data_IF_936914508809
#
_entry.id   IF_936914508809
#
_cell.length_a   1.000
_cell.length_b   1.000
_cell.length_c   1.000
_cell.angle_alpha   90.00
_cell.angle_beta   90.00
_cell.angle_gamma   90.00
#
_symmetry.space_group_name_H-M   'P 1'
#
loop_
_entity.id
_entity.type
_entity.pdbx_description
1 polymer ?
#
# COMPACT_ATOMS: atom_id res chain seq x y z
N UNK A 1 -53.46 -45.07 7.42
CA UNK A 1 -52.60 -45.11 6.77
C UNK A 1 -51.23 -43.84 7.74
N UNK A 2 -50.77 -44.34 9.00
CA UNK A 2 -49.89 -43.45 9.46
C UNK A 2 -48.76 -43.06 8.88
N UNK A 3 -48.06 -41.99 8.27
CA UNK A 3 -47.45 -41.46 7.73
C UNK A 3 -46.34 -41.47 8.68
N UNK A 4 -45.22 -42.16 9.33
CA UNK A 4 -44.12 -41.55 10.05
C UNK A 4 -43.66 -40.74 9.43
N UNK A 5 -42.93 -39.49 10.10
CA UNK A 5 -41.94 -38.63 9.19
C UNK A 5 -40.72 -39.28 10.39
N UNK A 6 -39.70 -38.95 9.16
CA UNK A 6 -38.19 -39.53 9.69
C UNK A 6 -37.50 -38.66 10.03
N UNK A 7 -36.56 -37.90 11.23
CA UNK A 7 -36.13 -36.81 11.02
C UNK A 7 -34.62 -36.64 10.75
N UNK A 8 -34.25 -35.86 9.43
CA UNK A 8 -32.67 -36.17 8.62
C UNK A 8 -32.19 -35.19 9.64
N UNK A 9 -31.35 -35.97 10.84
CA UNK A 9 -29.87 -35.15 11.78
C UNK A 9 -29.01 -34.47 10.42
N UNK A 10 -29.01 -33.29 10.21
CA UNK A 10 -28.03 -32.86 9.26
C UNK A 10 -26.91 -32.86 10.39
N UNK A 11 -25.79 -33.81 10.19
CA UNK A 11 -24.34 -33.19 10.54
C UNK A 11 -23.21 -32.25 10.14
N UNK A 12 -23.38 -31.01 10.59
CA UNK A 12 -22.64 -29.82 10.08
C UNK A 12 -20.99 -30.57 11.05
N UNK A 13 -20.46 -30.52 9.97
CA UNK A 13 -18.78 -31.37 10.10
C UNK A 13 -18.74 -29.66 10.14
N UNK A 14 -18.08 -28.89 10.82
CA UNK A 14 -17.39 -27.47 10.87
C UNK A 14 -16.29 -28.19 11.24
N UNK A 15 -15.21 -27.68 10.16
CA UNK A 15 -13.58 -27.88 10.34
C UNK A 15 -13.63 -26.70 10.74
N UNK A 16 -13.11 -26.68 11.37
CA UNK A 16 -12.27 -25.09 12.58
C UNK A 16 -11.14 -25.37 11.37
N UNK A 17 -10.89 -24.51 10.56
CA UNK A 17 -9.80 -24.01 9.91
C UNK A 17 -8.78 -23.50 11.17
N UNK A 18 -8.04 -24.05 11.66
CA UNK A 18 -7.05 -23.69 12.50
C UNK A 18 -6.26 -22.18 12.00
N UNK A 19 -7.21 -21.08 11.61
CA UNK A 19 -6.10 -20.30 11.61
C UNK A 19 -4.58 -20.44 12.22
N UNK A 20 -3.37 -20.64 11.58
CA UNK A 20 -2.45 -20.78 11.55
C UNK A 20 -1.48 -19.17 12.39
N UNK A 21 -1.57 -19.59 13.56
CA UNK A 21 -1.15 -17.97 14.52
C UNK A 21 -0.02 -17.41 13.58
N UNK A 22 -0.60 -16.21 13.13
CA UNK A 22 1.03 -15.81 12.16
C UNK A 22 1.82 -15.35 13.39
N UNK A 23 3.42 -16.24 13.07
CA UNK A 23 4.12 -15.34 13.75
C UNK A 23 4.04 -13.79 14.04
N UNK A 24 4.11 -13.22 15.56
CA UNK A 24 3.93 -11.80 15.66
C UNK A 24 5.29 -11.35 15.20
N UNK A 25 4.85 -10.40 13.70
CA UNK A 25 5.47 -9.51 13.01
C UNK A 25 6.43 -8.54 14.07
N UNK A 26 7.31 -9.01 14.40
CA UNK A 26 8.64 -7.20 15.10
C UNK A 26 8.79 -6.66 14.17
N UNK A 27 8.36 -5.46 13.92
CA UNK A 27 8.60 -4.13 13.33
C UNK A 27 10.03 -3.57 13.76
N UNK A 28 11.11 -3.65 12.49
CA UNK A 28 12.01 -2.88 12.91
C UNK A 28 12.52 -1.75 13.72
N UNK A 29 12.69 -0.95 14.62
CA UNK A 29 12.87 0.06 15.26
C UNK A 29 13.35 1.11 13.82
N UNK A 30 12.69 1.76 13.54
CA UNK A 30 13.86 2.93 12.71
C UNK A 30 14.51 4.08 13.37
N UNK A 31 15.75 4.12 13.08
CA UNK A 31 16.86 4.78 13.59
C UNK A 31 16.30 6.15 13.06
N UNK A 32 15.64 6.76 12.05
CA UNK A 32 15.43 8.42 11.57
C UNK A 32 14.95 9.04 12.63
N UNK A 33 15.52 10.36 12.73
CA UNK A 33 14.96 11.40 13.60
C UNK A 33 13.58 11.32 13.56
N UNK A 34 13.17 11.67 14.58
CA UNK A 34 10.94 11.98 14.40
C UNK A 34 11.11 13.88 14.04
N UNK A 35 10.49 14.56 12.95
CA UNK A 35 10.30 15.59 12.77
C UNK A 35 9.39 16.19 12.12
N UNK A 36 8.37 15.21 12.53
CA UNK A 36 7.30 15.50 11.67
C UNK A 36 6.20 17.00 11.98
N UNK A 37 6.26 17.41 13.57
CA UNK A 37 5.89 18.24 14.42
C UNK A 37 6.31 19.66 13.33
N UNK A 38 7.83 19.54 13.09
CA UNK A 38 8.36 20.63 12.36
C UNK A 38 7.63 21.32 10.99
N UNK A 39 6.57 19.99 10.32
CA UNK A 39 6.34 20.26 9.38
C UNK A 39 4.50 21.05 9.72
N UNK A 40 4.01 21.09 10.79
CA UNK A 40 3.29 22.22 11.12
C UNK A 40 3.15 23.70 10.91
N UNK A 41 2.66 24.15 9.81
CA UNK A 41 2.61 25.99 9.18
C UNK A 41 2.28 26.28 11.19
N UNK A 42 3.75 27.55 11.65
CA UNK A 42 3.03 28.62 12.30
C UNK A 42 2.72 29.78 11.73
N UNK A 43 2.12 30.33 12.39
CA UNK A 43 2.05 32.11 11.71
C UNK A 43 1.60 32.37 10.39
N UNK A 44 0.57 31.88 10.38
CA UNK A 44 -0.39 31.76 8.81
C UNK A 44 -2.14 32.64 9.17
N UNK A 45 -2.20 33.00 10.67
CA UNK A 45 -3.27 33.93 10.78
C UNK A 45 -3.30 34.93 9.45
N UNK A 46 -2.52 35.46 8.73
CA UNK A 46 -2.92 36.66 8.12
C UNK A 46 -3.55 35.94 6.48
N UNK A 47 -3.18 34.47 6.59
CA UNK A 47 -4.00 33.36 5.80
C UNK A 47 -5.03 32.80 6.44
N UNK A 48 -5.80 33.27 6.90
CA UNK A 48 -6.51 32.93 7.60
C UNK A 48 -6.39 31.55 8.37
N UNK A 49 -5.39 30.85 8.69
CA UNK A 49 -5.18 29.33 9.15
C UNK A 49 -4.67 29.64 10.33
N UNK A 50 -5.83 29.28 11.99
CA UNK A 50 -5.74 29.90 13.20
C UNK A 50 -4.89 28.19 13.78
N UNK A 51 -4.03 28.09 14.02
CA UNK A 51 -3.78 27.39 15.16
C UNK A 51 -4.33 26.91 16.39
N UNK A 52 -5.36 26.33 16.77
CA UNK A 52 -6.27 25.74 17.89
C UNK A 52 -5.38 25.32 19.39
N UNK A 53 -4.49 24.31 18.62
CA UNK A 53 -3.70 24.11 19.92
C UNK A 53 -2.22 23.42 19.36
N UNK A 54 -0.98 23.92 20.57
CA UNK A 54 0.11 23.05 20.05
C UNK A 54 0.10 21.39 19.56
N UNK A 55 1.10 20.91 19.14
CA UNK A 55 1.17 20.21 18.28
C UNK A 55 1.65 18.91 19.23
N UNK A 56 0.79 17.92 19.41
CA UNK A 56 0.75 16.89 20.34
C UNK A 56 1.90 15.38 19.62
N UNK A 57 2.93 15.12 20.08
CA UNK A 57 3.78 13.92 19.83
C UNK A 57 3.44 12.87 19.84
N UNK A 58 3.63 11.94 19.46
CA UNK A 58 2.91 10.34 19.82
C UNK A 58 4.36 9.42 18.57
N UNK A 59 5.55 9.48 19.74
CA UNK A 59 6.72 7.97 19.03
C UNK A 59 6.11 6.91 19.21
N UNK A 60 6.67 6.06 18.23
CA UNK A 60 6.55 4.93 17.79
C UNK A 60 6.71 4.09 19.21
N UNK A 61 7.52 4.18 19.76
CA UNK A 61 7.95 3.85 21.52
C UNK A 61 6.39 3.73 22.62
N UNK A 62 6.07 4.58 21.81
CA UNK A 62 4.63 4.87 23.48
C UNK A 62 3.46 5.26 22.38
N UNK A 63 3.10 5.17 21.04
CA UNK A 63 2.28 4.45 20.23
C UNK A 63 0.99 3.78 20.90
N UNK A 64 1.54 2.57 21.45
CA UNK A 64 0.54 1.23 21.93
C UNK A 64 -0.55 2.11 23.02
N UNK A 65 0.00 3.06 23.94
CA UNK A 65 -1.04 3.75 24.76
C UNK A 65 -1.71 4.64 24.24
N UNK A 66 -1.78 5.15 22.63
CA UNK A 66 -2.22 6.29 22.67
C UNK A 66 -3.25 5.70 21.45
N UNK A 67 -2.77 4.81 20.47
CA UNK A 67 -2.97 4.21 19.60
C UNK A 67 -4.06 3.13 19.44
N UNK A 68 -3.90 2.05 20.41
CA UNK A 68 -4.11 0.62 20.66
C UNK A 68 -4.25 0.36 19.38
N UNK A 69 -5.19 -0.21 18.62
CA UNK A 69 -4.81 -1.65 17.80
C UNK A 69 -4.61 -1.15 16.48
N UNK A 70 -4.76 0.26 16.38
CA UNK A 70 -4.68 0.80 14.91
C UNK A 70 -3.00 0.69 14.72
N UNK A 71 -2.18 1.10 15.50
CA UNK A 71 -0.60 0.98 15.36
C UNK A 71 -0.29 -0.18 14.81
N UNK A 72 -0.60 -1.53 15.08
CA UNK A 72 -0.40 -2.69 14.48
C UNK A 72 -0.47 -2.57 12.36
N UNK A 73 -1.24 -1.45 11.61
CA UNK A 73 -1.01 -1.03 11.24
C UNK A 73 -0.05 -0.11 10.28
N UNK A 74 0.45 1.00 11.60
CA UNK A 74 0.85 1.35 10.66
C UNK A 74 2.76 1.04 11.25
N UNK A 75 2.73 0.34 12.27
CA UNK A 75 4.30 -0.47 12.11
C UNK A 75 4.36 -1.68 11.02
N UNK A 76 3.49 -2.51 10.54
CA UNK A 76 3.91 -2.76 9.22
C UNK A 76 4.17 -1.83 8.31
N UNK A 77 4.48 -0.61 8.32
CA UNK A 77 4.97 0.52 7.23
C UNK A 77 6.53 1.53 7.88
N UNK A 78 7.25 0.27 9.28
CA UNK A 78 8.24 1.00 9.27
C UNK A 78 8.01 2.88 9.94
N UNK A 79 6.78 2.58 10.62
CA UNK A 79 6.35 3.79 11.44
C UNK A 79 7.41 4.71 12.23
N UNK A 80 7.49 5.37 12.01
CA UNK A 80 8.76 6.40 13.43
C UNK A 80 7.68 7.29 14.46
N UNK A 81 6.56 8.15 13.86
CA UNK A 81 5.53 8.89 14.98
C UNK A 81 4.70 9.67 14.19
N UNK A 82 3.89 9.96 15.16
CA UNK A 82 2.84 10.96 14.48
C UNK A 82 2.80 12.51 15.63
N UNK A 83 2.43 13.27 14.42
CA UNK A 83 1.89 14.19 14.99
C UNK A 83 1.13 15.16 14.66
N UNK A 84 0.19 15.53 15.73
CA UNK A 84 -1.26 16.43 15.93
C UNK A 84 -1.36 17.51 16.14
N UNK A 85 -2.34 18.00 15.24
CA UNK A 85 -2.73 19.80 15.90
C UNK A 85 -3.81 19.98 15.19
N UNK A 86 -4.74 20.84 15.82
CA UNK A 86 -5.98 21.57 15.24
C UNK A 86 -5.72 22.66 14.52
N UNK A 87 -6.62 23.08 14.00
CA UNK A 87 -6.77 24.69 12.83
C UNK A 87 -8.14 24.72 13.06
N UNK A 88 -8.41 25.83 12.96
CA UNK A 88 -9.45 27.07 12.77
C UNK A 88 -9.09 27.49 11.17
N UNK A 89 -10.16 27.67 9.99
CA UNK A 89 -10.17 27.69 8.43
C UNK A 89 -11.16 28.37 8.19
N UNK A 90 -11.01 29.93 8.26
CA UNK A 90 -12.56 30.53 7.95
C UNK A 90 -14.20 30.03 9.01
N UNK A 91 -13.51 29.83 10.68
CA UNK A 91 -14.31 29.42 11.75
C UNK A 91 -14.82 27.62 11.36
N UNK A 92 -14.29 26.78 10.08
CA UNK A 92 -14.02 25.49 10.13
C UNK A 92 -12.89 24.67 10.92
N UNK A 93 -13.23 24.14 11.85
CA UNK A 93 -12.10 23.31 12.80
C UNK A 93 -11.36 22.11 11.81
N UNK A 94 -10.08 21.95 11.74
CA UNK A 94 -9.78 21.03 10.92
C UNK A 94 -8.85 20.25 11.84
N UNK A 95 -8.47 18.96 11.63
CA UNK A 95 -8.05 17.99 12.90
C UNK A 95 -7.02 17.84 11.70
N UNK A 96 -5.55 18.35 11.95
CA UNK A 96 -4.08 17.70 10.81
C UNK A 96 -3.44 16.53 11.82
N UNK A 97 -3.49 15.17 11.01
CA UNK A 97 -2.25 14.89 11.48
C UNK A 97 -1.28 14.46 10.70
N UNK A 98 -0.12 14.15 11.05
CA UNK A 98 1.44 14.17 10.25
C UNK A 98 2.25 12.56 10.71
N UNK A 99 1.73 11.90 9.84
CA UNK A 99 2.44 10.42 10.11
C UNK A 99 4.01 10.33 9.66
N UNK A 100 5.15 10.21 10.15
CA UNK A 100 6.30 9.94 9.47
C UNK A 100 6.87 8.27 9.53
N UNK A 101 7.18 8.44 8.43
CA UNK A 101 8.04 6.90 8.56
C UNK A 101 9.36 6.67 8.03
N UNK A 102 10.23 5.79 8.08
CA UNK A 102 11.22 5.57 7.90
C UNK A 102 11.99 5.90 6.20
N UNK A 103 10.87 5.69 5.41
CA UNK A 103 11.56 5.85 4.27
C UNK A 103 9.87 6.28 3.29
N UNK A 104 10.42 7.21 2.06
CA UNK A 104 9.37 7.67 1.11
C UNK A 104 8.44 6.14 0.71
N UNK A 105 8.81 5.69 0.16
CA UNK A 105 8.68 3.95 -0.32
C UNK A 105 7.46 3.34 1.32
N UNK A 106 7.89 3.35 2.41
CA UNK A 106 7.14 2.92 3.34
C UNK A 106 5.96 3.95 3.86
N UNK A 107 6.15 4.95 3.37
CA UNK A 107 5.06 6.34 3.66
C UNK A 107 3.71 6.18 2.31
N UNK A 108 4.22 6.12 1.00
CA UNK A 108 3.62 5.86 -0.15
C UNK A 108 2.84 4.38 0.37
N UNK A 109 3.58 3.48 0.79
CA UNK A 109 2.61 1.90 1.20
C UNK A 109 1.90 2.35 1.95
N UNK A 110 1.76 3.28 3.40
CA UNK A 110 0.91 3.01 4.14
C UNK A 110 -0.56 4.26 3.53
N UNK A 111 0.06 5.33 2.84
CA UNK A 111 -0.93 6.57 2.03
C UNK A 111 -1.86 5.15 1.05
N UNK A 112 -1.02 4.23 0.08
CA UNK A 112 -1.76 3.41 -1.03
C UNK A 112 -2.45 2.48 -0.35
N UNK A 113 -2.43 2.37 0.62
CA UNK A 113 -3.15 1.03 1.60
C UNK A 113 -4.40 1.47 2.60
N UNK A 114 -4.85 2.60 2.24
CA UNK A 114 -5.83 3.81 2.86
C UNK A 114 -6.90 3.89 1.91
N UNK A 115 -6.06 3.28 0.47
CA UNK A 115 -6.85 4.06 -0.89
C UNK A 115 -7.66 2.84 -1.07
N UNK A 116 -9.19 3.30 -1.78
CA UNK A 116 -10.45 2.11 -1.75
C UNK A 116 -9.80 2.35 -3.80
N UNK A 117 -9.71 1.33 -4.44
CA UNK A 117 -10.05 1.68 -5.68
C UNK A 117 -10.91 2.55 -6.65
N UNK A 118 -11.54 2.64 -6.18
CA UNK A 118 -12.60 3.99 -6.89
C UNK A 118 -12.37 5.40 -6.24
N UNK A 119 -11.61 6.03 -5.69
CA UNK A 119 -11.28 7.02 -4.98
C UNK A 119 -10.63 7.65 -6.42
N UNK A 120 -10.91 9.38 -6.23
CA UNK A 120 -10.54 10.15 -7.44
C UNK A 120 -9.06 10.58 -6.50
N UNK A 121 -8.30 10.36 -7.58
CA UNK A 121 -6.88 11.09 -6.86
C UNK A 121 -6.97 13.10 -7.11
N UNK A 122 -5.87 13.03 -6.39
CA UNK A 122 -5.62 14.89 -6.73
C UNK A 122 -3.94 15.39 -6.45
N UNK A 123 -3.68 16.40 -6.87
CA UNK A 123 -2.65 16.77 -7.21
C UNK A 123 -1.90 17.27 -6.08
N UNK A 124 -1.95 17.27 -4.55
CA UNK A 124 -1.95 18.04 -3.25
C UNK A 124 -0.72 17.22 -2.86
N UNK A 125 0.55 17.44 -2.70
CA UNK A 125 1.60 17.19 -2.19
C UNK A 125 2.17 16.21 -3.43
N UNK A 126 2.84 14.85 -3.38
CA UNK A 126 2.52 14.40 -4.72
C UNK A 126 1.68 13.36 -5.37
N UNK A 127 0.33 12.64 -4.24
CA UNK A 127 -0.52 12.36 -4.36
C UNK A 127 -1.51 12.33 -3.26
N UNK A 128 -3.09 12.78 -3.35
CA UNK A 128 -4.05 12.89 -2.46
C UNK A 128 -5.42 12.57 -3.13
N UNK A 129 -6.05 11.91 -1.98
CA UNK A 129 -7.29 11.35 -2.22
C UNK A 129 -8.04 11.91 -0.98
N UNK A 130 -9.67 12.18 -0.84
CA UNK A 130 -10.66 12.27 0.11
C UNK A 130 -11.44 11.04 0.12
N UNK A 131 -11.78 10.62 1.77
CA UNK A 131 -12.99 9.82 1.61
C UNK A 131 -13.38 10.11 3.04
N UNK A 132 -14.83 10.16 2.51
CA UNK A 132 -15.73 11.02 3.34
C UNK A 132 -15.12 12.68 4.25
N UNK A 133 -14.77 13.01 5.52
CA UNK A 133 -14.25 13.78 5.64
C UNK A 133 -13.08 14.02 5.99
N UNK A 134 -11.89 13.43 5.21
CA UNK A 134 -10.85 12.59 5.41
C UNK A 134 -10.30 12.98 4.19
N UNK A 135 -9.03 14.20 3.89
CA UNK A 135 -7.85 13.98 3.33
C UNK A 135 -7.07 13.19 3.05
N UNK A 136 -6.38 12.48 2.50
CA UNK A 136 -5.20 11.87 2.42
C UNK A 136 -4.01 12.51 1.45
N UNK A 137 -2.95 12.72 2.17
CA UNK A 137 -1.92 13.42 1.41
C UNK A 137 -0.82 12.91 1.53
N UNK A 138 0.15 12.33 0.21
CA UNK A 138 1.36 11.77 0.79
C UNK A 138 2.43 12.43 0.21
N UNK A 139 3.57 12.92 0.91
CA UNK A 139 5.01 13.49 0.57
C UNK A 139 5.96 12.77 1.10
N UNK A 140 7.26 12.73 0.20
CA UNK A 140 7.97 11.79 0.47
C UNK A 140 8.39 10.80 1.97
N UNK A 141 8.79 11.24 2.79
CA UNK A 141 8.48 10.14 4.32
C UNK A 141 7.21 10.61 5.34
N UNK A 142 6.70 11.62 4.60
CA UNK A 142 5.16 12.10 5.48
C UNK A 142 4.11 11.51 4.29
N UNK A 143 3.16 11.26 5.52
CA UNK A 143 1.61 11.09 4.84
C UNK A 143 0.70 11.97 5.66
N UNK A 144 0.04 13.08 5.73
CA UNK A 144 -0.62 14.11 6.08
C UNK A 144 -2.01 13.28 6.21
N UNK A 145 -2.97 13.63 7.16
CA UNK A 145 -4.74 13.21 6.84
C UNK A 145 -5.02 14.36 7.60
N UNK A 146 -5.91 15.21 6.86
CA UNK A 146 -6.41 16.38 7.28
C UNK A 146 -8.17 15.73 7.23
N UNK A 147 -8.63 16.63 8.63
CA UNK A 147 -10.24 15.75 9.03
C UNK A 147 -10.81 17.14 9.44
N UNK A 148 -11.92 17.22 8.55
CA UNK A 148 -12.98 17.97 9.15
C UNK A 148 -14.17 17.09 10.25
N UNK A 149 -14.93 17.75 10.97
CA UNK A 149 -15.88 17.54 12.30
C UNK A 149 -17.03 16.85 11.07
N UNK A 150 -17.69 18.32 10.31
CA UNK A 150 -18.86 18.80 9.88
C UNK A 150 -18.00 18.81 8.17
N UNK A 151 -18.76 18.37 7.19
CA UNK A 151 -18.85 18.48 5.98
C UNK A 151 -19.95 19.62 5.10
N UNK A 152 -19.26 20.78 4.70
CA UNK A 152 -19.63 22.09 4.44
C UNK A 152 -19.74 22.01 3.20
N UNK A 153 -19.77 23.14 2.45
CA UNK A 153 -19.34 23.44 1.16
C UNK A 153 -18.16 23.75 1.14
N UNK A 154 -17.75 24.56 2.37
CA UNK A 154 -16.31 24.89 2.13
C UNK A 154 -15.46 23.88 2.55
N UNK A 155 -15.97 22.84 3.25
CA UNK A 155 -14.54 21.87 4.10
C UNK A 155 -13.50 21.79 3.03
N UNK A 156 -14.11 21.32 1.96
CA UNK A 156 -12.85 20.53 0.74
C UNK A 156 -11.90 21.95 0.71
N UNK A 157 -12.13 23.01 -0.07
CA UNK A 157 -11.14 24.57 -0.21
C UNK A 157 -10.31 24.68 1.16
N UNK A 158 -10.98 24.89 2.56
CA UNK A 158 -10.67 24.59 3.47
C UNK A 158 -9.07 23.65 4.02
N UNK A 159 -9.62 22.70 3.48
CA UNK A 159 -8.56 21.28 3.57
C UNK A 159 -7.60 21.71 2.86
N UNK A 160 -7.77 21.62 1.29
CA UNK A 160 -6.84 21.90 0.27
C UNK A 160 -5.63 23.24 0.97
N UNK A 161 -6.23 24.81 1.96
CA UNK A 161 -5.34 25.53 1.77
C UNK A 161 -4.34 25.05 2.79
N UNK A 162 -5.32 24.53 4.21
CA UNK A 162 -3.97 23.70 5.16
C UNK A 162 -3.23 23.03 4.37
N UNK A 163 -3.52 21.73 3.63
CA UNK A 163 -2.79 21.05 2.92
C UNK A 163 -1.84 21.52 2.02
N UNK A 164 -1.81 22.54 1.41
CA UNK A 164 -0.85 23.42 0.38
C UNK A 164 0.06 23.64 1.45
N UNK A 165 -0.22 24.92 2.38
CA UNK A 165 0.95 25.54 3.76
C UNK A 165 1.57 24.35 4.11
N UNK A 166 0.79 22.86 4.50
CA UNK A 166 2.07 21.73 5.62
C UNK A 166 3.04 21.78 4.29
N UNK A 167 2.45 21.54 3.01
CA UNK A 167 3.05 20.43 1.87
C UNK A 167 4.50 21.52 2.01
N UNK A 168 3.95 22.89 1.38
CA UNK A 168 4.60 23.67 1.47
C UNK A 168 5.58 24.10 2.06
N UNK A 169 5.87 24.15 3.12
CA UNK A 169 6.25 23.79 4.81
C UNK A 169 7.16 22.88 4.69
N UNK A 170 7.58 21.71 3.97
CA UNK A 170 7.80 20.68 4.41
C UNK A 170 9.37 21.04 3.21
N UNK A 171 8.94 21.60 2.30
CA UNK A 171 10.22 21.91 1.40
C UNK A 171 10.49 20.42 0.66
N UNK A 172 9.77 19.26 0.29
CA UNK A 172 10.11 17.99 -0.12
C UNK A 172 8.97 18.40 -1.52
N UNK A 173 10.07 17.68 -2.65
CA UNK A 173 9.39 17.53 -3.70
C UNK A 173 7.93 16.78 -4.13
N UNK A 174 7.23 16.57 -4.26
CA UNK A 174 6.10 16.42 -5.18
C UNK A 174 5.85 15.37 -5.87
N UNK A 175 6.67 14.18 -5.52
CA UNK A 175 6.72 13.17 -6.57
C UNK A 175 6.64 11.58 -5.51
N UNK A 176 6.12 10.95 -6.40
CA UNK A 176 5.76 9.35 -6.25
C UNK A 176 6.77 9.11 -6.32
N UNK A 177 7.07 7.46 -5.53
CA UNK A 177 8.78 7.05 -5.47
C UNK A 177 8.92 6.44 -7.11
N UNK A 178 10.01 6.48 -7.42
CA UNK A 178 10.95 6.42 -8.60
C UNK A 178 10.90 4.94 -9.44
N UNK A 179 10.82 4.01 -8.33
CA UNK A 179 10.16 2.57 -8.52
C UNK A 179 8.98 2.51 -9.43
N UNK A 180 7.66 3.71 -9.27
CA UNK A 180 6.97 3.12 -10.23
C UNK A 180 6.65 3.09 -11.55
N UNK A 181 8.09 4.18 -11.64
CA UNK A 181 8.48 4.26 -13.33
C UNK A 181 8.99 2.89 -13.90
N UNK A 182 8.94 1.37 -13.54
CA UNK A 182 9.30 0.70 -14.10
C UNK A 182 8.06 -0.23 -14.01
N UNK A 183 6.87 0.26 -14.18
CA UNK A 183 5.79 -0.15 -14.82
C UNK A 183 4.93 0.75 -15.84
N UNK A 184 4.61 0.19 -16.68
CA UNK A 184 3.81 0.33 -17.60
C UNK A 184 2.87 1.35 -17.72
N UNK A 185 2.86 2.46 -18.30
CA UNK A 185 1.53 3.78 -18.19
C UNK A 185 0.35 2.88 -18.67
N UNK A 186 0.29 2.45 -20.25
CA UNK A 186 -0.74 1.74 -20.73
C UNK A 186 -1.61 0.73 -20.16
N UNK A 187 -2.70 0.80 -20.13
CA UNK A 187 -3.26 0.18 -19.44
C UNK A 187 -3.37 -0.21 -17.82
N UNK A 188 -2.84 0.87 -17.50
CA UNK A 188 -2.73 1.07 -15.93
C UNK A 188 -4.22 1.44 -14.94
N UNK A 189 -4.34 0.45 -14.03
CA UNK A 189 -5.98 0.94 -13.34
C UNK A 189 -5.41 1.96 -12.63
N UNK A 190 -5.77 2.99 -12.64
CA UNK A 190 -5.16 4.08 -11.37
C UNK A 190 -6.61 4.09 -10.62
N UNK A 191 -6.48 4.44 -9.38
CA UNK A 191 -5.11 4.56 -8.39
C UNK A 191 -4.41 3.07 -7.47
N UNK A 192 -4.36 1.99 -8.46
CA UNK A 192 -4.06 0.88 -8.03
C UNK A 192 -2.35 0.69 -7.49
N UNK A 193 -1.55 1.55 -7.90
CA UNK A 193 -0.41 1.22 -7.02
C UNK A 193 0.13 1.72 -5.44
N UNK A 194 0.85 0.25 -5.28
CA UNK A 194 1.03 -0.18 -3.72
C UNK A 194 2.23 -0.02 -3.70
N UNK A 195 2.89 0.11 -2.36
CA UNK A 195 4.40 -0.87 -2.09
C UNK A 195 3.52 -1.40 -0.50
N UNK A 196 4.53 -2.92 -0.50
CA UNK A 196 4.17 -3.83 0.62
C UNK A 196 5.72 -3.93 1.13
N UNK A 197 5.84 -3.14 2.42
CA UNK A 197 6.98 -3.31 3.20
C UNK A 197 7.68 -5.08 3.62
N UNK A 198 6.37 -5.80 3.67
CA UNK A 198 6.61 -6.93 4.43
C UNK A 198 5.65 -7.94 3.45
N UNK A 199 5.72 -9.07 3.94
CA UNK A 199 5.16 -10.35 3.52
C UNK A 199 4.11 -10.30 2.63
N UNK A 200 4.13 -9.55 1.56
CA UNK A 200 3.39 -9.58 0.01
C UNK A 200 2.89 -10.83 -0.20
N UNK A 201 1.76 -10.89 -0.48
CA UNK A 201 1.09 -12.41 -0.02
C UNK A 201 1.03 -13.07 0.79
N UNK A 202 1.45 -12.80 2.07
CA UNK A 202 1.74 -13.64 2.88
C UNK A 202 2.49 -14.48 3.16
N UNK A 203 3.91 -14.35 2.05
CA UNK A 203 5.07 -15.07 1.97
C UNK A 203 5.99 -14.41 3.37
N UNK A 204 6.53 -15.06 4.25
CA UNK A 204 7.42 -14.97 4.83
C UNK A 204 8.57 -14.36 4.60
N UNK A 205 9.47 -12.55 4.63
CA UNK A 205 10.74 -12.50 3.85
C UNK A 205 10.25 -11.93 2.90
N UNK A 206 9.04 -11.93 2.00
CA UNK A 206 8.91 -11.70 0.40
C UNK A 206 8.45 -10.00 0.65
N UNK A 207 9.54 -9.24 0.97
CA UNK A 207 9.34 -7.67 1.27
C UNK A 207 9.88 -6.71 0.20
N UNK A 208 9.55 -5.59 0.73
CA UNK A 208 9.81 -4.57 -0.05
C UNK A 208 9.23 -4.35 -1.45
N UNK A 209 7.84 -5.43 -2.01
CA UNK A 209 6.71 -5.13 -3.52
C UNK A 209 6.61 -4.22 -3.81
N UNK A 210 6.61 -3.76 -5.43
CA UNK A 210 6.23 -2.70 -5.79
C UNK A 210 4.86 -3.64 -6.57
N UNK A 211 3.47 -2.78 -6.65
CA UNK A 211 2.79 -3.50 -7.21
C UNK A 211 1.87 -2.36 -8.37
N UNK A 212 1.33 -3.02 -9.29
CA UNK A 212 -0.31 -1.98 -10.09
C UNK A 212 -0.83 -3.00 -10.63
N UNK A 213 -2.14 -3.00 -10.92
CA UNK A 213 -2.89 -3.26 -11.72
C UNK A 213 -3.38 -2.52 -12.41
N UNK A 214 -3.44 -4.17 -14.00
CA UNK A 214 -3.87 -3.74 -15.06
C UNK A 214 -4.87 -4.22 -15.28
N UNK A 215 -5.05 -3.83 -16.75
CA UNK A 215 -7.03 -4.03 -17.55
C UNK A 215 -6.65 -4.24 -18.59
N UNK A 216 -6.48 -5.56 -19.13
CA UNK A 216 -6.29 -6.06 -20.72
C UNK A 216 -7.02 -6.69 -21.35
N UNK A 217 -7.48 -5.88 -22.18
CA UNK A 217 -9.14 -6.28 -23.13
C UNK A 217 -10.17 -6.49 -21.87
N UNK A 218 -10.56 -7.53 -21.34
CA UNK A 218 -11.68 -8.27 -20.34
C UNK A 218 -10.85 -8.66 -18.77
N UNK A 219 -9.71 -8.89 -18.80
CA UNK A 219 -9.34 -9.39 -17.84
C UNK A 219 -8.17 -8.83 -17.11
N UNK A 220 -7.98 -8.81 -15.93
CA UNK A 220 -7.14 -8.15 -14.80
C UNK A 220 -6.20 -9.13 -14.68
N UNK A 221 -5.19 -8.60 -14.50
CA UNK A 221 -3.74 -8.57 -14.18
C UNK A 221 -3.14 -7.73 -12.98
N UNK A 222 -2.21 -8.65 -12.45
CA UNK A 222 -1.35 -7.36 -11.54
C UNK A 222 0.29 -7.77 -12.06
N UNK A 223 1.05 -6.58 -11.83
CA UNK A 223 2.54 -6.93 -11.89
C UNK A 223 3.44 -6.43 -10.74
N UNK A 224 4.26 -7.07 -10.38
CA UNK A 224 5.15 -6.76 -9.00
C UNK A 224 6.41 -6.68 -9.51
N UNK A 225 6.77 -6.13 -8.68
CA UNK A 225 8.41 -6.19 -8.55
C UNK A 225 9.12 -6.16 -7.61
N UNK A 226 10.71 -6.12 -7.40
CA UNK A 226 11.48 -5.77 -6.05
C UNK A 226 13.11 -5.98 -6.29
N UNK A 227 13.44 -5.24 -5.80
CA UNK A 227 15.16 -5.58 -5.79
C UNK A 227 15.55 -6.96 -4.89
N UNK A 228 16.31 -7.87 -5.58
CA UNK A 228 16.55 -9.26 -5.37
C UNK A 228 18.38 -9.54 -5.88
N UNK A 229 19.25 -8.67 -5.72
CA UNK A 229 20.67 -9.16 -5.96
C UNK A 229 21.27 -10.22 -5.90
N UNK A 230 20.81 -10.82 -4.60
CA UNK A 230 21.32 -12.05 -3.89
C UNK A 230 20.54 -13.25 -4.88
N UNK A 231 19.27 -13.10 -5.03
CA UNK A 231 18.41 -13.50 -5.73
C UNK A 231 17.23 -14.52 -4.77
N UNK A 232 17.65 -14.15 -2.83
CA UNK A 232 17.31 -14.83 -1.98
C UNK A 232 15.83 -14.78 -1.96
N UNK A 233 14.97 -14.00 -2.44
CA UNK A 233 13.85 -13.77 -2.38
C UNK A 233 12.83 -14.54 -3.83
N UNK A 234 13.26 -14.87 -4.40
CA UNK A 234 13.43 -15.90 -5.58
C UNK A 234 13.09 -17.13 -5.08
N UNK A 235 14.45 -17.69 -4.58
CA UNK A 235 14.52 -18.87 -4.14
C UNK A 235 13.67 -19.09 -3.24
N UNK A 236 13.15 -17.97 -2.11
CA UNK A 236 12.23 -18.45 -1.08
C UNK A 236 10.60 -18.19 -1.46
N UNK A 237 10.03 -17.93 -2.74
CA UNK A 237 9.06 -17.99 -3.28
C UNK A 237 8.68 -18.90 -4.61
N UNK A 238 10.11 -19.04 -5.32
CA UNK A 238 10.23 -20.39 -5.64
C UNK A 238 9.44 -21.69 -4.83
N UNK A 239 10.32 -21.86 -3.49
CA UNK A 239 9.93 -23.03 -2.74
C UNK A 239 8.41 -22.21 -1.79
N UNK A 240 7.60 -21.41 -2.17
CA UNK A 240 6.63 -21.26 -1.38
C UNK A 240 5.63 -21.82 -2.56
N UNK A 241 6.13 -21.52 -3.82
CA UNK A 241 5.14 -21.89 -4.94
C UNK A 241 5.51 -23.49 -4.89
N UNK A 242 6.02 -23.90 -4.35
CA UNK A 242 6.01 -25.53 -4.65
C UNK A 242 5.48 -26.07 -3.42
N UNK A 243 5.01 -25.32 -2.29
CA UNK A 243 4.18 -26.12 -1.10
C UNK A 243 3.00 -25.86 -1.72
N UNK A 244 2.47 -24.89 -2.07
CA UNK A 244 0.97 -23.80 -1.98
C UNK A 244 -0.06 -23.76 -3.19
N UNK A 245 0.81 -24.44 -4.65
CA UNK A 245 0.58 -24.40 -5.84
C UNK A 245 0.83 -25.49 -6.76
N UNK A 246 0.12 -25.87 -7.81
CA UNK A 246 0.60 -26.17 -8.66
C UNK A 246 1.57 -25.71 -9.81
N UNK A 247 2.80 -26.45 -9.97
CA UNK A 247 3.99 -25.87 -10.58
C UNK A 247 3.55 -26.30 -12.19
N UNK A 248 3.24 -25.32 -12.64
CA UNK A 248 2.56 -25.35 -14.14
C UNK A 248 3.98 -25.19 -15.27
N UNK A 249 4.37 -25.10 -16.51
CA UNK A 249 4.90 -25.21 -17.74
C UNK A 249 4.85 -23.51 -17.53
N UNK A 250 5.84 -23.00 -17.31
CA UNK A 250 6.20 -21.87 -17.69
C UNK A 250 5.55 -21.36 -19.11
N UNK A 251 4.82 -19.97 -19.17
CA UNK A 251 4.48 -19.82 -20.71
C UNK A 251 5.03 -19.15 -21.33
N UNK A 252 5.34 -19.61 -22.91
CA UNK A 252 6.11 -19.45 -23.19
C UNK A 252 6.64 -17.77 -23.76
N UNK A 253 8.09 -17.17 -23.85
CA UNK A 253 7.89 -15.59 -24.19
C UNK A 253 8.46 -14.55 -23.41
N UNK A 254 8.42 -15.09 -22.29
CA UNK A 254 9.29 -14.45 -21.22
C UNK A 254 10.69 -14.74 -21.24
N UNK A 255 11.70 -13.72 -21.40
CA UNK A 255 12.96 -13.37 -21.28
C UNK A 255 13.83 -13.40 -19.93
N UNK A 256 13.52 -13.88 -18.95
CA UNK A 256 13.85 -13.93 -17.49
C UNK A 256 15.64 -14.01 -18.07
N UNK A 257 16.74 -13.81 -17.02
CA UNK A 257 18.07 -14.39 -17.13
C UNK A 257 18.14 -16.01 -16.68
N UNK A 258 18.64 -16.95 -17.28
CA UNK A 258 18.97 -18.33 -17.44
C UNK A 258 18.31 -19.26 -16.30
N UNK A 259 17.43 -19.26 -17.31
CA UNK A 259 16.17 -20.20 -16.93
C UNK A 259 15.46 -19.83 -14.92
N UNK A 260 15.70 -18.80 -14.54
CA UNK A 260 15.25 -18.27 -13.42
C UNK A 260 13.82 -17.50 -13.45
N UNK A 261 13.26 -18.61 -13.36
CA UNK A 261 11.88 -18.27 -13.38
C UNK A 261 10.56 -19.43 -13.59
N UNK A 262 9.46 -19.26 -13.03
CA UNK A 262 8.36 -20.39 -12.34
C UNK A 262 7.18 -20.25 -12.93
N UNK A 263 6.55 -20.75 -13.12
CA UNK A 263 4.93 -20.54 -12.95
C UNK A 263 4.35 -21.34 -12.27
N UNK A 264 3.22 -20.94 -11.08
CA UNK A 264 2.17 -21.59 -10.65
C UNK A 264 0.69 -21.25 -10.58
N UNK A 265 -0.18 -21.88 -10.64
CA UNK A 265 -1.66 -22.06 -10.25
C UNK A 265 -1.86 -22.17 -8.45
N UNK A 266 -2.34 -20.62 -8.45
CA UNK A 266 -2.80 -20.24 -6.88
C UNK A 266 -4.46 -20.53 -6.75
N UNK A 267 -4.78 -21.22 -5.99
CA UNK A 267 -6.54 -21.39 -6.21
C UNK A 267 -7.17 -19.72 -6.10
N UNK A 268 -6.67 -19.12 -5.79
CA UNK A 268 -7.18 -17.44 -5.20
C UNK A 268 -6.62 -16.54 -6.04
N UNK A 269 -5.60 -16.79 -6.87
CA UNK A 269 -4.93 -15.79 -7.56
C UNK A 269 -4.81 -16.04 -9.55
N UNK A 270 -5.45 -17.37 -9.40
CA UNK A 270 -4.90 -17.72 -11.02
C UNK A 270 -3.82 -18.12 -11.08
N UNK A 271 -3.20 -17.94 -12.18
CA UNK A 271 -1.50 -18.67 -12.61
C UNK A 271 -0.27 -17.08 -12.49
N UNK A 272 0.44 -17.16 -11.70
CA UNK A 272 1.55 -16.73 -11.09
C UNK A 272 2.78 -17.03 -11.86
N UNK A 273 3.09 -15.85 -12.49
CA UNK A 273 4.53 -16.06 -13.18
C UNK A 273 5.40 -14.72 -12.75
N UNK A 274 6.84 -15.79 -12.10
CA UNK A 274 8.07 -14.78 -11.62
C UNK A 274 9.60 -14.79 -11.94
N UNK A 275 9.77 -14.52 -12.32
CA UNK A 275 11.82 -15.12 -12.01
C UNK A 275 12.66 -13.49 -12.18
N UNK A 276 14.08 -13.98 -12.04
CA UNK A 276 14.70 -13.10 -11.90
C UNK A 276 15.47 -11.75 -13.29
N UNK A 277 15.79 -10.78 -13.21
CA UNK A 277 15.65 -9.88 -14.07
C UNK A 277 16.73 -8.55 -13.87
N UNK A 278 17.98 -9.09 -14.46
CA UNK A 278 19.29 -7.68 -13.55
C UNK A 278 18.82 -7.16 -12.78
N UNK A 279 19.24 -8.46 -11.58
CA UNK A 279 18.86 -8.11 -10.17
C UNK A 279 17.61 -7.63 -9.75
N UNK A 280 16.62 -8.06 -10.03
CA UNK A 280 15.24 -8.08 -9.68
C UNK A 280 14.69 -8.90 -9.76
N UNK A 281 13.84 -9.30 -8.78
CA UNK A 281 12.42 -10.31 -9.21
C UNK A 281 11.65 -9.88 -9.77
N UNK A 282 10.91 -9.90 -10.58
CA UNK A 282 9.55 -9.41 -11.32
C UNK A 282 8.54 -10.42 -11.95
N UNK A 283 7.24 -10.44 -11.90
CA UNK A 283 6.35 -10.97 -11.90
C UNK A 283 4.71 -10.32 -12.02
N UNK A 284 3.81 -11.68 -12.51
CA UNK A 284 2.81 -11.25 -12.99
C UNK A 284 1.83 -12.36 -12.19
N UNK A 285 0.70 -11.84 -11.69
CA UNK A 285 -0.29 -12.19 -10.84
C UNK A 285 -1.85 -12.42 -11.86
N UNK A 286 -2.66 -13.39 -11.98
CA UNK A 286 -3.66 -13.74 -12.70
C UNK A 286 -2.95 -13.95 -14.21
N UNK A 287 -1.84 -14.28 -14.26
CA UNK A 287 -1.92 -14.05 -16.12
C UNK A 287 -2.35 -15.07 -16.76
N UNK A 288 -2.90 -14.68 -17.81
CA UNK A 288 -3.82 -15.43 -18.76
C UNK A 288 -2.78 -15.18 -20.53
N UNK A 289 -2.40 -16.46 -20.53
CA UNK A 289 -1.70 -16.06 -21.79
C UNK A 289 -2.50 -16.13 -23.46
N UNK A 290 -3.98 -16.35 -23.27
CA UNK A 290 -4.83 -15.57 -24.74
C UNK A 290 -4.60 -14.23 -24.91
N UNK A 291 -5.15 -13.63 -23.39
CA UNK A 291 -5.10 -11.98 -23.44
C UNK A 291 -4.24 -11.27 -23.66
N UNK A 292 -3.07 -11.45 -22.60
CA UNK A 292 -1.90 -10.75 -21.89
C UNK A 292 -0.38 -11.49 -22.60
N UNK A 293 -0.25 -12.20 -23.92
CA UNK A 293 0.68 -13.10 -24.20
C UNK A 293 1.65 -11.95 -25.38
N UNK A 294 1.38 -10.80 -25.08
CA UNK A 294 1.83 -9.79 -25.97
C UNK A 294 2.55 -8.92 -24.16
N UNK A 295 1.62 -8.47 -23.94
CA UNK A 295 1.96 -6.95 -22.73
C UNK A 295 2.90 -7.57 -21.60
N UNK A 296 2.13 -8.80 -20.98
CA UNK A 296 3.44 -9.02 -20.38
C UNK A 296 4.43 -9.41 -20.40
N UNK A 297 4.94 -9.94 -21.49
CA UNK A 297 6.32 -9.93 -21.79
C UNK A 297 7.35 -9.04 -22.08
N UNK A 298 6.51 -7.70 -23.01
CA UNK A 298 6.98 -6.68 -23.15
C UNK A 298 7.49 -5.83 -22.00
N UNK A 299 6.81 -6.15 -20.98
CA UNK A 299 6.84 -5.50 -19.75
C UNK A 299 8.67 -5.84 -19.41
N UNK A 300 8.45 -7.15 -18.98
CA UNK A 300 9.62 -7.59 -18.96
C UNK A 300 10.84 -7.68 -19.37
N UNK A 301 10.95 -7.73 -20.99
CA UNK A 301 11.67 -7.40 -22.03
C UNK A 301 12.46 -5.79 -20.95
N UNK A 302 11.42 -4.43 -20.99
CA UNK A 302 11.95 -3.52 -20.98
C UNK A 302 12.39 -3.38 -19.50
N UNK A 303 12.31 -4.38 -18.82
CA UNK A 303 13.29 -3.61 -17.19
C UNK A 303 14.47 -4.28 -17.55
N UNK A 304 15.09 -5.02 -18.57
CA UNK A 304 16.63 -5.34 -19.05
C UNK A 304 17.18 -4.01 -19.29
#
# INVERSE_FOLDING_TARGET
MNKKILPIILLLLLTSCAQKTQKDFTPVIPTVQFTADLQFPTNLEESGIKQLSPAENILASDSNKHLGQIISKYRWFNFVGLSKAKYEINLIPVSAEILQFASENDSYGFFSSLRSPSVQMNELGGESFTVGNSTYIYIGEYTIILSVETETENSFETVNLLGNAIVEKTGLNKIIPNHFLMFPYNYKIIPTTKYYPYNFMNINGFNQIFTTDYVIESDTLTLFYTIDKSGDKYINFKEYASQIGQIVSNPNGFKYEDDFSFAYEDSTRGIIVAGLINGRLAGIINYRPKSMGKFAPLWINGLK
#
